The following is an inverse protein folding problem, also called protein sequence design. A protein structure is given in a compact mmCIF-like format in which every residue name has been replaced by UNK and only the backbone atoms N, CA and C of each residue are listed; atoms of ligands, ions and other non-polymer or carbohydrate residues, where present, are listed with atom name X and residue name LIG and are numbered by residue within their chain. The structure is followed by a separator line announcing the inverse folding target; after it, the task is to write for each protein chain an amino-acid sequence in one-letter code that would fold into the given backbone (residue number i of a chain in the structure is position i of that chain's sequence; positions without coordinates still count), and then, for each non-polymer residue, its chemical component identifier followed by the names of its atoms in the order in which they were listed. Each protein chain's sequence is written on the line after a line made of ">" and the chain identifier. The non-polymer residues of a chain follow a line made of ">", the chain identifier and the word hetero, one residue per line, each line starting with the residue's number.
data_IF_285560149002
#
_entry.id   IF_285560149002
#
_cell.length_a   1.000
_cell.length_b   1.000
_cell.length_c   1.000
_cell.angle_alpha   90.00
_cell.angle_beta   90.00
_cell.angle_gamma   90.00
#
_symmetry.space_group_name_H-M   'P 1'
#
loop_
_entity.id
_entity.type
_entity.pdbx_description
1 polymer ?
#
# COMPACT_ATOMS: atom_id res chain seq x y z
N UNK A 1 -11.22 -7.61 1.73
CA UNK A 1 -11.46 -6.32 2.46
C UNK A 1 -11.22 -5.48 2.01
N UNK A 2 -12.35 -4.21 2.19
CA UNK A 2 -12.53 -2.85 1.83
C UNK A 2 -12.28 -2.10 3.30
N UNK A 3 -11.54 -1.23 3.34
CA UNK A 3 -11.15 -0.86 4.79
C UNK A 3 -11.43 1.05 4.15
N UNK A 4 -12.76 1.64 4.85
CA UNK A 4 -12.75 2.94 4.78
C UNK A 4 -13.41 3.54 5.49
N UNK A 5 -13.00 5.43 5.43
CA UNK A 5 -13.79 6.24 6.85
C UNK A 5 -15.12 6.12 6.70
N UNK A 6 -15.20 6.15 8.34
CA UNK A 6 -16.93 6.26 8.29
C UNK A 6 -17.68 7.43 7.68
N UNK A 7 -17.06 8.38 7.18
CA UNK A 7 -17.70 9.58 6.19
C UNK A 7 -18.35 9.01 4.97
N UNK A 8 -17.46 7.95 4.43
CA UNK A 8 -17.89 7.54 3.00
C UNK A 8 -18.57 5.67 3.59
N UNK A 9 -19.20 5.46 4.26
CA UNK A 9 -19.45 4.23 5.06
C UNK A 9 -20.52 3.60 3.67
N UNK A 10 -21.35 4.44 3.60
CA UNK A 10 -22.96 3.61 2.71
C UNK A 10 -22.28 3.93 1.17
N UNK A 11 -21.47 4.47 0.51
CA UNK A 11 -20.80 4.35 -0.72
C UNK A 11 -19.98 3.11 -0.71
N UNK A 12 -19.18 3.11 0.41
CA UNK A 12 -17.97 2.26 0.21
C UNK A 12 -18.74 0.86 0.58
N UNK A 13 -19.76 0.50 1.54
CA UNK A 13 -20.48 -0.74 1.90
C UNK A 13 -21.03 -1.20 0.15
N UNK A 14 -21.81 -0.42 -0.20
CA UNK A 14 -22.10 -0.67 -1.63
C UNK A 14 -21.40 -1.05 -2.82
N UNK A 15 -20.25 -0.39 -2.59
CA UNK A 15 -19.07 -0.87 -3.29
C UNK A 15 -18.78 -1.78 -2.95
N UNK A 16 -18.27 -2.51 -1.75
CA UNK A 16 -17.89 -4.00 -1.31
C UNK A 16 -19.02 -4.96 -1.37
N UNK A 17 -20.07 -4.78 -1.52
CA UNK A 17 -21.11 -5.36 -1.76
C UNK A 17 -21.35 -6.29 -2.89
N UNK A 18 -21.30 -4.86 -4.43
CA UNK A 18 -21.03 -5.35 -5.61
C UNK A 18 -19.73 -5.84 -5.95
N UNK A 19 -18.79 -6.16 -5.26
CA UNK A 19 -17.45 -6.68 -5.93
C UNK A 19 -17.11 -7.93 -4.56
N UNK A 20 -18.76 -8.12 -3.93
CA UNK A 20 -18.40 -9.57 -2.97
C UNK A 20 -16.97 -9.65 -2.30
N UNK A 21 -16.81 -8.58 -1.74
CA UNK A 21 -15.86 -8.62 -0.88
C UNK A 21 -16.69 -7.59 0.21
N UNK A 22 -15.76 -8.20 1.67
CA UNK A 22 -15.93 -7.93 2.89
C UNK A 22 -15.66 -6.05 3.32
N UNK A 23 -16.57 -5.29 3.45
CA UNK A 23 -16.57 -3.65 4.15
C UNK A 23 -16.09 -3.78 5.44
N UNK A 24 -15.43 -2.87 6.07
CA UNK A 24 -15.25 -2.71 7.36
C UNK A 24 -14.60 -0.92 7.65
N UNK A 25 -15.27 -0.48 8.29
CA UNK A 25 -14.69 0.94 9.10
C UNK A 25 -13.68 0.90 9.09
N UNK A 26 -12.58 2.09 9.07
CA UNK A 26 -11.51 2.23 9.89
C UNK A 26 -11.47 2.42 11.60
N UNK A 27 -12.66 2.66 12.19
CA UNK A 27 -12.95 2.52 13.39
C UNK A 27 -13.22 1.11 13.95
N UNK A 28 -13.47 0.38 13.35
CA UNK A 28 -13.79 -1.02 13.66
C UNK A 28 -12.91 -1.37 13.33
N UNK A 29 -12.20 -1.57 12.32
CA UNK A 29 -10.44 -1.99 11.90
C UNK A 29 -9.86 -1.65 12.98
N UNK A 30 -9.77 -0.34 13.46
CA UNK A 30 -8.66 0.02 14.54
C UNK A 30 -9.27 -0.61 15.64
N UNK A 31 -10.57 -1.21 16.33
CA UNK A 31 -10.76 -1.65 17.77
C UNK A 31 -10.27 -3.13 17.26
N UNK A 32 -10.10 -3.83 16.35
CA UNK A 32 -9.76 -5.25 16.54
C UNK A 32 -8.52 -5.68 17.58
N UNK A 33 -9.11 -6.64 18.29
CA UNK A 33 -7.54 -6.77 19.12
C UNK A 33 -6.70 -7.88 17.86
N UNK A 34 -5.16 -7.29 18.21
CA UNK A 34 -4.24 -7.94 17.34
C UNK A 34 -4.13 -9.35 18.03
N UNK A 35 -4.71 -10.33 17.15
CA UNK A 35 -4.48 -11.38 17.55
C UNK A 35 -3.57 -12.12 17.34
N UNK A 36 -2.30 -12.84 18.38
CA UNK A 36 -1.24 -13.36 17.49
C UNK A 36 -1.38 -14.99 16.66
N UNK A 37 -1.71 -14.25 15.10
CA UNK A 37 -1.56 -14.72 14.09
C UNK A 37 0.00 -14.81 13.67
N UNK A 38 0.16 -16.02 13.13
CA UNK A 38 0.93 -16.27 12.46
C UNK A 38 1.20 -15.53 11.19
N UNK A 39 2.39 -15.01 11.15
CA UNK A 39 2.16 -13.95 9.44
C UNK A 39 2.48 -15.51 8.41
N UNK A 40 2.37 -14.84 7.43
CA UNK A 40 2.13 -15.85 6.42
C UNK A 40 3.62 -15.84 5.54
N UNK A 41 4.15 -17.34 5.63
CA UNK A 41 5.49 -17.24 4.64
C UNK A 41 5.47 -16.78 3.43
N UNK A 42 5.90 -15.38 3.12
CA UNK A 42 6.02 -14.55 2.04
C UNK A 42 7.11 -15.31 0.80
N UNK A 43 6.98 -15.57 -0.68
CA UNK A 43 7.87 -15.87 -1.54
C UNK A 43 8.44 -14.55 -2.28
N UNK A 44 9.79 -14.31 -2.74
CA UNK A 44 9.60 -13.01 -3.41
C UNK A 44 8.82 -12.70 -4.52
N UNK A 45 8.69 -13.60 -4.78
CA UNK A 45 7.94 -13.68 -6.19
C UNK A 45 5.88 -13.15 -5.81
N UNK A 46 5.51 -13.55 -4.79
CA UNK A 46 4.51 -13.25 -4.12
C UNK A 46 4.32 -11.70 -4.78
N UNK A 47 2.92 -11.80 -5.06
CA UNK A 47 2.65 -9.77 -5.21
C UNK A 47 1.82 -9.36 -3.67
N UNK A 48 2.99 -8.10 -3.65
CA UNK A 48 2.79 -7.48 -2.46
C UNK A 48 1.82 -6.56 -2.59
N UNK A 49 1.54 -5.90 -3.80
CA UNK A 49 0.39 -4.92 -4.04
C UNK A 49 0.62 -4.22 -5.11
N UNK A 50 -1.06 -4.24 -5.23
CA UNK A 50 -1.16 -3.78 -7.18
C UNK A 50 -1.03 -1.82 -6.77
N UNK A 51 -0.53 -1.75 -7.65
CA UNK A 51 -0.46 0.13 -8.33
C UNK A 51 -1.19 0.42 -9.48
N UNK A 52 -1.93 0.97 -8.76
CA UNK A 52 -2.92 1.46 -10.43
C UNK A 52 -2.00 2.96 -10.86
N UNK A 53 -2.03 2.82 -12.49
CA UNK A 53 -1.62 3.98 -12.92
C UNK A 53 -2.77 5.38 -13.30
N UNK A 54 -2.59 6.27 -13.18
CA UNK A 54 -3.42 7.33 -13.46
C UNK A 54 -3.36 7.29 -15.23
N UNK A 55 -2.61 6.21 -16.02
CA UNK A 55 -2.84 6.51 -17.21
C UNK A 55 -2.81 7.33 -18.17
N UNK A 56 -2.21 7.03 -19.50
CA UNK A 56 -2.50 8.06 -20.14
C UNK A 56 -3.92 7.49 -21.16
N UNK A 57 -4.45 6.07 -20.68
CA UNK A 57 -5.43 5.01 -21.00
C UNK A 57 -6.24 5.68 -20.49
N UNK A 58 -7.81 5.68 -21.17
CA UNK A 58 -9.22 5.99 -20.39
C UNK A 58 -9.29 4.93 -19.03
N UNK A 59 -8.38 3.66 -19.00
CA UNK A 59 -8.94 3.18 -18.16
C UNK A 59 -7.38 2.90 -16.87
N UNK A 60 -7.78 2.83 -15.85
CA UNK A 60 -6.25 2.69 -14.79
C UNK A 60 -6.15 1.50 -15.21
N UNK A 61 -4.71 1.23 -15.17
CA UNK A 61 -3.81 -0.35 -15.23
C UNK A 61 -3.31 -0.49 -14.13
N UNK A 62 -3.72 -1.45 -13.48
CA UNK A 62 -3.11 -2.46 -12.32
C UNK A 62 -1.84 -3.04 -12.57
N UNK A 63 -0.41 -2.20 -11.83
CA UNK A 63 0.42 -3.51 -11.62
C UNK A 63 0.56 -3.83 -10.97
N UNK A 64 1.12 -5.61 -11.00
CA UNK A 64 1.32 -6.15 -9.79
C UNK A 64 2.94 -6.19 -9.51
N UNK A 65 2.89 -5.49 -8.10
CA UNK A 65 4.52 -5.84 -7.44
C UNK A 65 4.84 -6.27 -6.85
N UNK A 66 5.86 -7.65 -7.12
CA UNK A 66 5.97 -8.35 -6.40
C UNK A 66 6.87 -7.59 -5.02
N UNK A 67 7.16 -8.67 -4.02
CA UNK A 67 8.02 -8.60 -2.63
C UNK A 67 9.45 -8.15 -3.46
N UNK A 68 9.98 -8.68 -4.39
CA UNK A 68 11.49 -8.82 -5.34
C UNK A 68 11.76 -7.60 -5.63
N UNK A 69 10.74 -7.48 -6.97
CA UNK A 69 10.44 -6.30 -7.30
C UNK A 69 10.64 -4.61 -6.36
N UNK A 70 10.14 -5.04 -5.36
CA UNK A 70 9.87 -4.45 -4.16
C UNK A 70 11.09 -3.49 -3.45
N UNK A 71 11.63 -4.85 -3.35
CA UNK A 71 13.44 -4.73 -1.75
C UNK A 71 13.99 -3.79 -3.05
N UNK A 72 14.66 -4.61 -4.64
CA UNK A 72 15.24 -4.23 -5.23
C UNK A 72 15.13 -2.27 -6.37
N UNK A 73 14.05 -2.35 -5.92
CA UNK A 73 13.34 -0.82 -5.92
C UNK A 73 14.33 0.37 -4.79
N UNK A 74 13.08 0.02 -3.91
CA UNK A 74 13.72 0.26 -2.52
C UNK A 74 15.38 0.31 -2.07
N UNK A 75 16.29 -0.84 -2.61
CA UNK A 75 17.84 -0.49 -2.98
C UNK A 75 18.32 0.06 -3.71
N UNK A 76 18.13 0.16 -4.61
CA UNK A 76 18.09 0.98 -5.74
C UNK A 76 17.90 2.25 -5.61
N UNK A 77 16.76 2.82 -4.65
CA UNK A 77 16.34 4.50 -4.53
C UNK A 77 17.28 4.74 -3.34
N UNK A 78 17.57 3.91 -2.38
CA UNK A 78 18.37 4.38 -1.01
C UNK A 78 19.98 4.78 -1.85
N UNK A 79 20.64 3.53 -2.46
CA UNK A 79 21.71 4.13 -2.99
C UNK A 79 21.71 4.68 -3.66
N UNK A 80 20.84 5.41 -5.04
CA UNK A 80 20.87 6.63 -5.68
C UNK A 80 20.68 7.87 -5.24
N UNK A 81 20.51 7.79 -3.91
CA UNK A 81 20.03 9.30 -2.55
C UNK A 81 20.93 8.94 -1.76
N UNK A 82 21.83 7.86 -1.75
CA UNK A 82 23.03 7.92 -0.64
C UNK A 82 22.46 8.47 0.63
N UNK A 83 21.02 7.46 0.74
CA UNK A 83 19.83 7.47 2.47
C UNK A 83 20.82 6.65 3.08
N UNK A 84 21.25 6.77 4.25
CA UNK A 84 21.72 6.51 5.22
C UNK A 84 20.78 6.19 6.64
N UNK A 85 21.45 5.50 7.23
CA UNK A 85 20.97 5.04 8.80
C UNK A 85 20.18 6.43 9.78
N UNK A 86 21.55 7.58 9.34
CA UNK A 86 20.93 8.86 10.24
C UNK A 86 20.32 9.62 9.68
N UNK A 87 19.79 9.64 8.40
CA UNK A 87 18.84 10.63 7.56
C UNK A 87 17.12 10.44 8.04
N UNK A 88 16.63 11.57 7.77
CA UNK A 88 15.43 11.96 8.39
C UNK A 88 14.91 12.60 6.92
N UNK A 89 13.42 11.96 6.16
CA UNK A 89 12.68 12.10 5.52
C UNK A 89 11.41 12.86 5.88
N UNK A 90 10.92 13.71 4.97
CA UNK A 90 10.13 14.83 5.39
C UNK A 90 9.45 14.82 3.99
N UNK A 91 8.17 14.32 3.58
CA UNK A 91 7.16 14.52 2.59
C UNK A 91 5.78 15.18 3.06
N UNK A 92 5.84 15.47 1.93
CA UNK A 92 4.19 15.83 1.65
C UNK A 92 3.49 15.21 0.52
N UNK A 93 4.25 14.01 0.06
CA UNK A 93 3.66 13.37 -1.32
C UNK A 93 2.51 12.47 -0.52
N UNK A 94 1.50 12.27 -1.49
CA UNK A 94 0.04 11.09 -0.91
C UNK A 94 1.03 10.01 -0.80
N UNK A 95 0.30 8.94 -0.44
CA UNK A 95 0.45 7.30 -0.28
C UNK A 95 0.05 6.83 -1.22
N UNK A 96 -0.84 7.36 -1.75
CA UNK A 96 -1.54 6.50 -3.27
C UNK A 96 -0.45 6.31 -4.71
N UNK A 97 0.21 7.59 -4.49
CA UNK A 97 1.36 7.74 -5.37
C UNK A 97 2.62 6.86 -5.17
N UNK A 98 3.15 6.39 -6.47
CA UNK A 98 4.24 5.43 -6.00
C UNK A 98 5.40 5.88 -5.32
N UNK A 99 5.88 7.43 -5.79
CA UNK A 99 7.01 8.31 -4.91
C UNK A 99 6.56 8.79 -3.62
N UNK A 100 5.69 9.07 -3.19
CA UNK A 100 5.13 8.82 -1.59
C UNK A 100 5.01 7.86 -1.18
N UNK A 101 4.53 6.49 -1.53
CA UNK A 101 4.37 5.39 -0.89
C UNK A 101 6.16 4.54 -0.44
N UNK A 102 6.66 4.18 -2.11
CA UNK A 102 7.90 3.77 -2.23
C UNK A 102 9.34 4.68 -1.51
N UNK A 103 9.71 5.66 -2.27
CA UNK A 103 10.30 6.64 -2.02
C UNK A 103 10.07 7.04 -0.82
N UNK A 104 9.42 7.51 -0.06
CA UNK A 104 9.37 8.66 0.84
C UNK A 104 8.74 8.40 2.12
N UNK A 105 7.99 6.78 1.81
CA UNK A 105 8.07 6.16 3.01
C UNK A 105 8.03 4.76 3.41
N UNK A 106 8.42 3.88 2.60
CA UNK A 106 8.85 2.66 2.37
C UNK A 106 10.48 3.14 2.54
N UNK A 107 11.37 3.80 1.90
CA UNK A 107 12.68 3.37 1.48
C UNK A 107 13.43 3.89 3.01
N UNK A 108 12.62 4.43 3.84
CA UNK A 108 13.56 5.04 5.01
C UNK A 108 13.51 4.02 6.33
N UNK A 109 12.19 2.97 5.82
CA UNK A 109 11.98 2.63 6.90
C UNK A 109 13.08 1.17 6.68
#
# INVERSE_FOLDING_TARGET
>A
MLIYPGEIAEMAFAAAERQGCQGISWEEFARGDASETELPELQPDDICYLQYSSGSTRFPTGVAVTHKALLHNLYGHATGVDLGINDRVVSWLPWYHDMGLVGCFLSPI
#
